data_IF_739332402330
#
_entry.id   IF_739332402330
#
_cell.length_a   1.000
_cell.length_b   1.000
_cell.length_c   1.000
_cell.angle_alpha   90.00
_cell.angle_beta   90.00
_cell.angle_gamma   90.00
#
_symmetry.space_group_name_H-M   'P 1'
#
loop_
_entity.id
_entity.type
_entity.pdbx_description
1 polymer ?
#
# COMPACT_ATOMS: atom_id res chain seq x y z
N UNK A 1 3.55 -9.30 -27.33
CA UNK A 1 5.22 -8.90 -26.98
C UNK A 1 4.97 -7.90 -25.55
N UNK A 2 5.49 -8.62 -24.10
CA UNK A 2 5.48 -8.17 -23.31
C UNK A 2 6.45 -6.91 -22.93
N UNK A 3 5.83 -5.82 -22.42
CA UNK A 3 7.06 -4.37 -22.27
C UNK A 3 6.47 -3.32 -23.23
N UNK A 4 5.51 -3.58 -24.01
CA UNK A 4 5.05 -2.64 -25.10
C UNK A 4 4.85 -1.35 -23.75
N UNK A 5 5.53 -0.06 -24.08
CA UNK A 5 5.21 1.23 -23.43
C UNK A 5 4.12 1.22 -23.95
N UNK A 6 3.20 2.17 -22.99
CA UNK A 6 1.96 2.86 -22.97
C UNK A 6 2.40 4.16 -24.35
N UNK A 7 1.28 4.51 -24.94
CA UNK A 7 1.54 5.35 -26.19
C UNK A 7 0.71 6.70 -25.61
N UNK A 8 0.48 8.07 -26.50
CA UNK A 8 -0.55 8.74 -26.69
C UNK A 8 -1.99 8.06 -26.64
N UNK A 9 -1.87 7.16 -27.94
CA UNK A 9 -2.78 6.96 -28.59
C UNK A 9 -4.00 5.59 -27.63
N UNK A 10 -3.09 5.11 -26.52
CA UNK A 10 -3.61 4.21 -25.60
C UNK A 10 -4.44 5.30 -24.41
N UNK A 11 -3.33 5.88 -24.04
CA UNK A 11 -3.65 6.90 -22.88
C UNK A 11 -5.52 7.80 -23.36
N UNK A 12 -5.48 8.19 -24.85
CA UNK A 12 -6.60 9.10 -24.98
C UNK A 12 -8.07 8.27 -24.94
N UNK A 13 -7.52 6.68 -25.90
CA UNK A 13 -8.44 5.75 -25.80
C UNK A 13 -8.96 5.35 -24.73
N UNK A 14 -8.37 5.22 -23.78
CA UNK A 14 -8.72 5.11 -22.19
C UNK A 14 -9.41 6.84 -21.53
N UNK A 15 -9.04 7.91 -21.56
CA UNK A 15 -9.75 8.83 -20.97
C UNK A 15 -10.86 8.80 -22.03
N UNK A 16 -11.08 9.06 -23.13
CA UNK A 16 -12.03 9.62 -24.23
C UNK A 16 -13.26 7.89 -23.92
N UNK A 17 -12.74 7.02 -23.76
CA UNK A 17 -13.77 5.74 -23.18
C UNK A 17 -15.14 5.75 -23.58
N UNK A 18 -15.67 7.08 -22.28
CA UNK A 18 -17.19 7.64 -22.12
C UNK A 18 -17.92 7.82 -23.78
N UNK A 19 -16.80 8.83 -24.50
CA UNK A 19 -17.01 9.35 -25.73
C UNK A 19 -17.30 8.20 -26.50
N UNK A 20 -16.34 7.44 -26.58
CA UNK A 20 -16.13 6.00 -28.01
C UNK A 20 -17.51 5.32 -27.69
N UNK A 21 -17.91 5.03 -26.44
CA UNK A 21 -19.24 4.44 -26.26
C UNK A 21 -20.60 5.08 -26.80
N UNK A 22 -20.10 6.60 -26.33
CA UNK A 22 -21.53 7.17 -26.81
C UNK A 22 -21.74 7.50 -28.08
N UNK A 23 -20.62 7.20 -29.07
CA UNK A 23 -20.43 7.56 -30.60
C UNK A 23 -21.27 6.00 -30.94
N UNK A 24 -20.98 5.02 -30.46
CA UNK A 24 -21.17 3.67 -30.44
C UNK A 24 -22.78 3.75 -30.56
N UNK A 25 -23.48 4.13 -28.86
CA UNK A 25 -24.51 3.73 -28.70
C UNK A 25 -25.35 4.67 -30.00
N UNK A 26 -24.74 5.95 -30.12
CA UNK A 26 -25.38 6.82 -31.09
C UNK A 26 -25.67 6.10 -32.10
N UNK A 27 -24.74 5.06 -32.85
CA UNK A 27 -24.62 4.65 -34.23
C UNK A 27 -25.56 2.89 -34.16
N UNK A 28 -26.59 2.48 -32.51
CA UNK A 28 -27.44 1.46 -32.85
C UNK A 28 -26.81 0.63 -32.14
N UNK A 29 -25.10 0.43 -31.94
CA UNK A 29 -24.37 -0.84 -32.33
C UNK A 29 -24.68 -1.69 -30.65
N UNK A 30 -25.31 -3.08 -30.60
CA UNK A 30 -25.20 -3.21 -29.49
C UNK A 30 -23.80 -4.25 -29.04
N UNK A 31 -23.44 -4.53 -28.02
CA UNK A 31 -22.23 -5.39 -27.79
C UNK A 31 -22.77 -6.92 -28.35
N UNK A 32 -21.59 -6.75 -28.44
CA UNK A 32 -21.21 -8.53 -29.29
C UNK A 32 -21.50 -8.85 -30.82
N UNK A 33 -21.91 -7.88 -31.32
CA UNK A 33 -21.55 -8.10 -33.17
C UNK A 33 -20.67 -8.16 -33.85
N UNK A 34 -20.75 -8.73 -34.94
CA UNK A 34 -19.60 -9.06 -35.56
C UNK A 34 -18.80 -7.89 -36.86
N UNK A 35 -19.68 -6.83 -36.29
CA UNK A 35 -19.60 -5.22 -36.82
C UNK A 35 -18.47 -4.81 -35.70
N UNK A 36 -18.90 -5.13 -34.57
CA UNK A 36 -18.28 -4.26 -33.44
C UNK A 36 -16.96 -3.61 -33.33
N UNK A 37 -15.56 -4.95 -34.10
CA UNK A 37 -14.37 -4.69 -33.77
C UNK A 37 -13.93 -3.25 -35.04
N UNK A 38 -14.48 -3.18 -36.23
CA UNK A 38 -14.63 -2.03 -37.55
C UNK A 38 -15.45 -0.77 -36.73
N UNK A 39 -16.58 -0.95 -36.44
CA UNK A 39 -17.26 0.31 -35.63
C UNK A 39 -16.50 1.00 -34.72
N UNK A 40 -16.28 0.31 -33.64
CA UNK A 40 -15.23 0.76 -32.58
C UNK A 40 -14.08 1.43 -33.28
N UNK A 41 -12.93 0.82 -33.73
CA UNK A 41 -12.12 1.54 -34.63
C UNK A 41 -12.80 2.61 -34.88
N UNK A 42 -13.71 3.00 -35.71
CA UNK A 42 -14.18 4.11 -36.49
C UNK A 42 -14.54 4.90 -35.34
N UNK A 43 -15.47 4.85 -34.54
CA UNK A 43 -16.03 5.64 -33.49
C UNK A 43 -14.25 6.03 -32.71
N UNK A 44 -13.59 5.85 -32.57
CA UNK A 44 -12.27 5.71 -32.10
C UNK A 44 -11.81 7.47 -32.75
N UNK A 45 -11.66 6.95 -34.29
CA UNK A 45 -11.44 7.99 -34.91
C UNK A 45 -11.95 9.05 -35.06
N UNK A 46 -13.42 9.11 -34.95
CA UNK A 46 -14.12 10.58 -34.75
C UNK A 46 -14.54 10.80 -33.47
N UNK A 47 -13.41 10.12 -32.56
CA UNK A 47 -13.42 10.87 -31.35
C UNK A 47 -12.09 11.59 -31.49
N UNK A 48 -10.85 10.98 -31.90
CA UNK A 48 -9.49 11.33 -32.11
C UNK A 48 -9.28 12.66 -32.95
N UNK A 49 -10.60 12.44 -34.40
CA UNK A 49 -10.47 14.00 -35.06
C UNK A 49 -10.75 14.97 -34.17
N UNK A 50 -11.41 15.09 -33.39
CA UNK A 50 -11.75 16.26 -32.52
C UNK A 50 -10.63 16.95 -31.65
N UNK A 51 -9.70 16.19 -31.54
CA UNK A 51 -8.98 16.46 -30.57
C UNK A 51 -7.94 17.16 -31.03
N UNK A 52 -7.80 18.68 -29.98
CA UNK A 52 -6.80 20.20 -30.25
C UNK A 52 -5.20 19.39 -29.79
N UNK A 53 -4.29 19.86 -30.75
CA UNK A 53 -3.06 19.68 -30.27
C UNK A 53 -2.54 19.30 -28.84
N UNK A 54 -3.30 20.01 -27.85
CA UNK A 54 -2.90 20.04 -26.24
C UNK A 54 -3.44 18.91 -25.94
N UNK A 55 -4.13 18.46 -26.25
CA UNK A 55 -4.90 17.17 -25.62
C UNK A 55 -3.94 15.81 -26.22
N UNK A 56 -3.29 16.22 -27.64
CA UNK A 56 -2.17 15.08 -27.76
C UNK A 56 -1.07 15.31 -26.96
N UNK A 57 -0.51 16.46 -27.17
CA UNK A 57 0.54 16.54 -26.17
C UNK A 57 0.38 16.15 -24.52
N UNK A 58 -0.70 16.22 -24.24
CA UNK A 58 -1.03 15.87 -22.89
C UNK A 58 -1.35 14.25 -22.55
N UNK A 59 -1.53 13.55 -23.45
CA UNK A 59 -1.83 12.12 -23.74
C UNK A 59 -0.56 11.66 -23.70
N UNK A 60 0.50 12.69 -24.74
CA UNK A 60 2.30 11.89 -24.99
C UNK A 60 3.03 12.04 -23.58
N UNK A 61 2.33 12.63 -23.14
CA UNK A 61 3.25 13.38 -21.54
C UNK A 61 2.66 12.36 -20.88
N UNK A 62 1.11 12.33 -20.13
CA UNK A 62 0.72 11.01 -19.60
C UNK A 62 1.13 9.20 -20.01
N UNK A 63 1.62 9.44 -20.75
CA UNK A 63 1.92 7.48 -21.88
C UNK A 63 3.30 7.53 -21.32
N UNK A 64 4.33 8.95 -20.67
CA UNK A 64 6.00 9.31 -19.83
C UNK A 64 5.60 8.74 -18.88
N UNK A 65 4.79 9.35 -18.42
CA UNK A 65 4.51 9.16 -16.90
C UNK A 65 4.19 7.50 -16.34
N UNK A 66 2.67 6.73 -17.18
CA UNK A 66 1.99 5.71 -16.59
C UNK A 66 3.67 4.67 -17.17
N UNK A 67 4.22 5.01 -18.09
CA UNK A 67 5.54 3.64 -18.57
C UNK A 67 6.52 4.04 -17.13
N UNK A 68 7.14 5.20 -16.82
CA UNK A 68 7.74 5.34 -15.67
C UNK A 68 7.38 5.42 -14.32
N UNK A 69 5.78 5.24 -13.82
CA UNK A 69 5.54 5.31 -12.71
C UNK A 69 4.43 3.76 -12.82
N UNK A 70 3.03 4.37 -12.66
CA UNK A 70 1.94 3.64 -13.00
C UNK A 70 0.48 4.38 -13.71
N UNK A 71 -0.05 3.68 -14.24
CA UNK A 71 -1.38 4.16 -14.89
C UNK A 71 -2.11 4.56 -13.56
N UNK A 72 -3.62 5.12 -13.93
CA UNK A 72 -4.11 5.05 -12.92
C UNK A 72 -5.53 3.88 -12.11
N UNK A 73 -5.71 3.75 -10.67
CA UNK A 73 -5.98 2.18 -9.76
C UNK A 73 -7.53 1.85 -11.16
N UNK A 74 -7.97 2.68 -11.53
CA UNK A 74 -9.14 2.54 -12.48
C UNK A 74 -8.71 1.78 -13.65
N UNK A 75 -7.91 2.04 -14.22
CA UNK A 75 -7.15 1.87 -16.16
C UNK A 75 -6.04 0.76 -15.26
N UNK A 76 -5.51 0.43 -14.50
CA UNK A 76 -4.41 -0.95 -13.88
C UNK A 76 -5.86 -1.60 -14.06
N UNK A 77 -6.55 -1.81 -13.20
CA UNK A 77 -7.94 -2.63 -12.85
C UNK A 77 -8.63 -3.27 -14.08
N UNK A 78 -9.07 -2.45 -15.05
CA UNK A 78 -9.71 -2.49 -16.11
C UNK A 78 -8.99 -3.21 -16.68
N UNK A 79 -7.42 -3.20 -17.18
CA UNK A 79 -6.55 -4.30 -17.80
C UNK A 79 -6.87 -5.16 -17.42
N UNK A 80 -6.08 -5.31 -15.68
CA UNK A 80 -5.92 -6.77 -15.27
C UNK A 80 -7.07 -7.38 -15.35
N UNK A 81 -7.87 -7.08 -14.85
CA UNK A 81 -9.21 -7.98 -15.65
C UNK A 81 -9.82 -8.55 -16.87
N UNK A 82 -9.88 -7.77 -17.72
CA UNK A 82 -9.67 -7.47 -19.30
C UNK A 82 -8.45 -8.61 -20.40
N UNK A 83 -7.47 -8.25 -19.43
CA UNK A 83 -6.34 -8.74 -20.50
C UNK A 83 -5.31 -9.13 -18.97
N UNK A 84 -4.90 -9.02 -18.15
CA UNK A 84 -4.25 -10.02 -16.95
C UNK A 84 -3.94 -11.34 -17.34
N UNK A 85 -5.02 -11.70 -17.47
CA UNK A 85 -4.98 -13.81 -17.60
C UNK A 85 -4.30 -14.00 -19.24
N UNK A 86 -4.45 -12.80 -20.54
CA UNK A 86 -3.64 -13.08 -21.74
C UNK A 86 -2.55 -12.89 -21.73
N UNK A 87 -2.19 -11.64 -21.00
CA UNK A 87 -0.79 -11.60 -20.58
C UNK A 87 0.06 -12.36 -19.77
N UNK A 88 -0.17 -13.29 -19.07
CA UNK A 88 0.06 -14.12 -18.01
C UNK A 88 0.21 -15.73 -19.41
N UNK A 89 -0.73 -15.37 -19.90
CA UNK A 89 -0.57 -16.54 -20.77
C UNK A 89 0.40 -16.96 -22.00
N UNK A 90 0.38 -15.44 -22.44
CA UNK A 90 1.40 -15.27 -23.61
C UNK A 90 2.92 -14.82 -22.66
N UNK A 91 3.05 -14.80 -21.91
CA UNK A 91 4.39 -14.59 -21.13
C UNK A 91 4.45 -16.15 -21.02
N UNK A 92 3.98 -16.98 -20.21
CA UNK A 92 4.51 -18.50 -19.91
C UNK A 92 4.73 -18.83 -21.31
N UNK A 93 3.99 -18.44 -22.51
CA UNK A 93 4.62 -19.06 -24.13
C UNK A 93 5.39 -18.52 -24.56
N UNK A 94 6.11 -17.48 -24.49
CA UNK A 94 7.49 -16.48 -24.37
C UNK A 94 8.51 -17.49 -23.90
N UNK A 95 8.37 -17.69 -22.40
CA UNK A 95 9.20 -18.20 -21.68
C UNK A 95 9.13 -19.52 -21.93
N UNK A 96 8.72 -20.19 -22.28
CA UNK A 96 8.44 -21.80 -22.79
C UNK A 96 9.21 -21.95 -24.09
N UNK A 97 9.11 -21.05 -25.18
CA UNK A 97 9.16 -20.59 -26.57
C UNK A 97 11.09 -20.54 -26.28
N UNK A 98 11.00 -19.27 -25.60
CA UNK A 98 12.49 -19.03 -25.82
C UNK A 98 13.50 -19.48 -25.09
N UNK A 99 13.53 -20.28 -23.67
CA UNK A 99 14.02 -20.55 -22.72
C UNK A 99 13.61 -22.13 -22.07
N UNK A 100 12.77 -22.97 -23.02
CA UNK A 100 12.59 -24.15 -22.47
C UNK A 100 11.33 -24.21 -20.91
N UNK A 101 11.25 -22.55 -20.83
CA UNK A 101 11.08 -22.70 -18.93
C UNK A 101 9.40 -22.76 -18.36
N UNK A 102 9.15 -23.49 -18.24
CA UNK A 102 7.46 -23.78 -17.47
C UNK A 102 7.39 -22.75 -16.15
N UNK A 103 6.39 -21.79 -16.24
CA UNK A 103 6.64 -21.05 -15.19
C UNK A 103 4.75 -20.82 -14.63
N UNK A 104 4.51 -20.72 -13.42
CA UNK A 104 3.09 -20.44 -12.74
C UNK A 104 3.45 -19.34 -12.01
N UNK A 105 2.37 -18.58 -12.27
CA UNK A 105 2.12 -16.71 -12.18
C UNK A 105 1.66 -16.75 -10.80
N UNK A 106 1.81 -16.23 -9.50
CA UNK A 106 1.07 -15.39 -8.23
C UNK A 106 0.50 -14.66 -8.99
N UNK A 107 -0.25 -14.11 -9.11
CA UNK A 107 -0.71 -12.36 -9.58
C UNK A 107 -1.86 -11.65 -8.88
N UNK A 108 -1.19 -10.88 -7.90
CA UNK A 108 -2.32 -9.91 -7.15
C UNK A 108 -2.08 -8.74 -7.66
N UNK A 109 -4.06 -7.87 -7.59
CA UNK A 109 -4.04 -6.47 -7.87
C UNK A 109 -5.19 -5.98 -7.15
N UNK A 110 -5.18 -4.86 -7.16
CA UNK A 110 -6.75 -3.68 -6.84
C UNK A 110 -7.58 -3.95 -8.40
N UNK A 111 -8.85 -4.68 -7.55
CA UNK A 111 -9.69 -4.68 -8.61
C UNK A 111 -10.38 -3.18 -9.23
N UNK A 112 -11.56 -3.00 -10.12
CA UNK A 112 -12.04 -1.39 -10.48
C UNK A 112 -12.50 -0.77 -9.37
N UNK A 113 -12.93 -1.61 -8.46
CA UNK A 113 -12.97 -1.68 -7.10
C UNK A 113 -12.06 -0.91 -6.65
N UNK A 114 -11.00 -1.25 -5.73
CA UNK A 114 -10.10 -0.86 -5.22
C UNK A 114 -9.56 -1.83 -3.43
N UNK A 115 -10.25 -2.74 -4.11
CA UNK A 115 -10.45 -3.84 -2.81
C UNK A 115 -9.29 -5.35 -3.59
N UNK A 116 -8.99 -6.01 -2.82
CA UNK A 116 -7.74 -7.00 -3.07
C UNK A 116 -8.29 -8.13 -3.76
N UNK A 117 -7.77 -8.23 -5.20
CA UNK A 117 -7.60 -9.22 -6.23
C UNK A 117 -6.49 -10.38 -6.11
N UNK A 118 -6.48 -11.40 -6.44
CA UNK A 118 -5.63 -12.59 -6.28
C UNK A 118 -5.63 -13.67 -7.01
N UNK A 119 -4.57 -14.41 -7.68
CA UNK A 119 -4.99 -15.44 -8.53
C UNK A 119 -4.02 -16.50 -8.64
N UNK A 120 -3.83 -17.64 -8.89
CA UNK A 120 -2.80 -18.51 -9.62
C UNK A 120 -3.04 -18.23 -11.25
N UNK A 121 -2.51 -18.16 -11.83
CA UNK A 121 -2.23 -18.33 -13.51
C UNK A 121 -0.76 -19.32 -13.75
N UNK A 122 -1.28 -20.59 -14.13
CA UNK A 122 -0.87 -21.86 -14.74
C UNK A 122 -1.23 -22.20 -16.09
N UNK A 123 -0.09 -22.78 -16.98
CA UNK A 123 -0.23 -22.73 -18.53
C UNK A 123 0.09 -24.10 -19.05
N UNK A 124 0.86 -24.40 -18.17
CA UNK A 124 1.67 -25.55 -18.21
C UNK A 124 1.19 -26.85 -19.02
N UNK A 125 -0.06 -27.20 -18.37
CA UNK A 125 -1.20 -27.94 -19.24
C UNK A 125 -1.33 -27.76 -20.45
N UNK A 126 -0.86 -26.74 -20.95
CA UNK A 126 -1.39 -26.35 -22.71
C UNK A 126 0.19 -26.02 -23.66
N UNK A 127 0.64 -26.94 -22.90
CA UNK A 127 2.40 -26.27 -23.40
C UNK A 127 2.79 -27.75 -23.63
N UNK A 128 2.58 -28.42 -25.03
CA UNK A 128 3.30 -29.64 -25.21
C UNK A 128 2.47 -30.83 -24.02
N UNK A 129 3.42 -31.78 -24.17
CA UNK A 129 3.48 -32.88 -23.05
C UNK A 129 2.98 -32.59 -21.77
N UNK A 130 3.12 -31.46 -21.28
CA UNK A 130 2.91 -30.43 -20.02
C UNK A 130 1.77 -30.95 -19.08
N UNK A 131 1.89 -30.41 -17.81
CA UNK A 131 0.78 -30.60 -16.50
C UNK A 131 1.52 -30.10 -15.55
N UNK A 132 -0.37 -29.11 -15.45
CA UNK A 132 -0.01 -28.36 -14.31
C UNK A 132 0.40 -28.51 -13.07
N UNK A 133 0.92 -27.62 -12.73
CA UNK A 133 1.41 -27.67 -11.22
C UNK A 133 1.04 -28.53 -9.72
N UNK A 134 1.23 -29.17 -9.07
CA UNK A 134 0.36 -29.85 -8.46
C UNK A 134 -0.27 -28.86 -6.88
N UNK A 135 -1.15 -29.37 -6.29
CA UNK A 135 -1.70 -28.33 -5.24
C UNK A 135 -1.73 -27.20 -4.97
N UNK A 136 -1.76 -26.55 -6.53
CA UNK A 136 -2.28 -25.06 -6.30
C UNK A 136 -3.24 -24.55 -5.74
N UNK A 137 -4.15 -25.03 -4.71
CA UNK A 137 -4.94 -24.13 -4.03
C UNK A 137 -4.18 -24.04 -2.20
N UNK A 138 -3.15 -25.08 -2.16
CA UNK A 138 -2.35 -24.73 -0.98
C UNK A 138 -1.70 -22.86 -0.83
N UNK A 139 -1.19 -22.98 -2.66
CA UNK A 139 -0.65 -21.79 -2.40
C UNK A 139 -1.89 -20.81 -2.76
N UNK A 140 -2.31 -20.95 -3.20
CA UNK A 140 -3.56 -19.99 -3.90
C UNK A 140 -3.92 -19.04 -2.59
N UNK A 141 -4.38 -20.29 -1.60
CA UNK A 141 -4.67 -19.58 0.29
C UNK A 141 -3.93 -18.52 0.92
N UNK A 142 -2.43 -19.11 0.57
CA UNK A 142 -1.04 -18.19 1.33
C UNK A 142 -0.82 -16.81 0.78
N UNK A 143 -1.00 -16.98 -1.14
CA UNK A 143 -1.07 -15.95 -1.60
C UNK A 143 -2.13 -15.13 -1.71
N UNK A 144 -3.11 -15.27 -1.45
CA UNK A 144 -4.36 -14.74 -1.08
C UNK A 144 -4.80 -13.67 0.05
N UNK A 145 -3.59 -14.33 1.32
CA UNK A 145 -4.04 -13.95 2.45
C UNK A 145 -2.90 -12.92 2.41
N UNK A 146 -1.46 -12.78 1.57
CA UNK A 146 -0.44 -12.32 1.52
C UNK A 146 -1.10 -10.92 0.49
N UNK A 147 -2.05 -11.13 -0.49
CA UNK A 147 -2.57 -10.05 -0.93
C UNK A 147 -3.83 -9.16 -0.31
N UNK A 148 -3.79 -9.66 0.18
CA UNK A 148 -4.74 -9.25 1.53
C UNK A 148 -4.01 -8.21 2.31
N UNK A 149 -2.77 -8.63 2.72
CA UNK A 149 -2.21 -7.96 3.82
C UNK A 149 -1.89 -6.57 2.97
N UNK A 150 -1.17 -6.92 1.93
CA UNK A 150 -0.46 -5.82 1.42
C UNK A 150 -1.09 -4.87 1.01
N UNK A 151 -2.70 -5.35 0.60
CA UNK A 151 -3.89 -4.24 0.14
C UNK A 151 -4.63 -3.37 1.48
N UNK A 152 -4.79 -4.36 2.25
CA UNK A 152 -6.05 -4.35 3.62
C UNK A 152 -5.63 -2.71 4.11
N UNK A 153 -4.20 -2.76 3.96
CA UNK A 153 -3.53 -1.89 5.27
C UNK A 153 -3.93 -0.16 4.48
N UNK A 154 -4.58 -0.53 3.20
CA UNK A 154 -5.18 0.96 2.56
C UNK A 154 -6.83 0.69 2.67
N UNK A 155 -7.78 0.05 3.08
CA UNK A 155 -8.76 0.13 2.98
C UNK A 155 -9.51 -0.48 4.56
N UNK A 156 -10.04 0.24 5.57
CA UNK A 156 -10.60 0.16 6.85
C UNK A 156 -11.38 1.33 6.75
N UNK A 157 -12.46 0.91 6.56
CA UNK A 157 -13.58 2.26 6.30
C UNK A 157 -15.21 1.98 5.86
N UNK A 158 -16.10 1.52 6.95
CA UNK A 158 -17.55 1.47 6.57
C UNK A 158 -18.05 -0.18 5.55
N UNK A 159 -18.51 -1.07 6.27
CA UNK A 159 -19.16 -1.88 5.65
C UNK A 159 -20.89 -1.20 5.92
N UNK A 160 -21.68 -1.40 4.49
CA UNK A 160 -22.80 -1.02 4.73
C UNK A 160 -23.77 -2.48 3.97
N UNK A 161 -24.91 -3.34 4.55
CA UNK A 161 -25.18 -4.32 3.46
C UNK A 161 -26.35 -4.08 2.47
N UNK A 162 -26.72 -4.95 1.68
CA UNK A 162 -27.91 -5.30 1.27
C UNK A 162 -27.94 -6.16 0.52
N UNK A 163 -28.21 -7.53 0.50
CA UNK A 163 -28.23 -8.89 0.21
C UNK A 163 -29.18 -8.87 -1.30
N UNK A 164 -29.12 -9.63 -2.13
CA UNK A 164 -29.82 -9.93 -3.47
C UNK A 164 -29.25 -10.66 -4.13
N UNK A 165 -29.62 -11.83 -4.45
CA UNK A 165 -29.60 -12.97 -4.69
C UNK A 165 -29.04 -13.10 -6.16
N UNK A 166 -28.87 -14.36 -6.38
CA UNK A 166 -28.30 -14.94 -7.68
C UNK A 166 -27.62 -14.57 -9.01
N UNK A 167 -26.62 -15.33 -8.88
CA UNK A 167 -25.30 -14.83 -10.61
C UNK A 167 -24.27 -15.75 -9.61
N UNK A 168 -23.19 -15.84 -10.78
CA UNK A 168 -21.92 -16.40 -10.21
C UNK A 168 -21.49 -15.09 -9.80
N UNK A 169 -20.29 -15.68 -9.23
CA UNK A 169 -19.98 -14.77 -7.72
C UNK A 169 -18.77 -13.55 -8.76
N UNK A 170 -19.04 -12.72 -9.21
CA UNK A 170 -18.19 -11.47 -9.71
C UNK A 170 -18.73 -10.44 -8.65
N UNK A 171 -17.40 -10.18 -7.93
CA UNK A 171 -17.54 -9.18 -6.93
C UNK A 171 -16.29 -8.20 -7.06
N UNK A 172 -16.60 -6.57 -7.06
CA UNK A 172 -15.42 -5.61 -7.33
C UNK A 172 -16.06 -4.34 -6.30
N UNK A 173 -14.97 -4.32 -5.05
CA UNK A 173 -15.27 -2.91 -3.91
C UNK A 173 -14.11 -1.78 -3.91
N UNK A 174 -14.83 -0.55 -3.98
CA UNK A 174 -14.46 0.35 -4.54
C UNK A 174 -13.40 1.62 -3.71
N UNK A 175 -12.39 2.16 -4.67
CA UNK A 175 -11.88 3.31 -4.44
C UNK A 175 -10.08 3.58 -5.20
N UNK A 176 -9.23 4.11 -5.21
CA UNK A 176 -9.19 5.76 -4.85
C UNK A 176 -7.68 5.91 -4.97
N UNK A 177 -7.36 7.67 -4.94
CA UNK A 177 -6.03 8.51 -4.93
C UNK A 177 -5.30 7.83 -4.24
N UNK A 178 -3.84 7.91 -4.29
CA UNK A 178 -2.42 8.21 -3.49
C UNK A 178 -2.65 9.75 -2.83
N UNK A 179 -2.09 9.50 -1.87
CA UNK A 179 -1.83 10.78 -0.84
C UNK A 179 -0.07 11.37 -0.65
N UNK A 180 -0.20 12.39 -0.03
CA UNK A 180 1.29 12.64 0.44
C UNK A 180 1.71 12.37 1.74
N UNK A 181 3.10 12.62 2.04
CA UNK A 181 3.70 11.89 3.24
C UNK A 181 4.50 12.72 4.14
N UNK A 182 3.68 12.80 5.53
CA UNK A 182 3.98 13.98 6.71
C UNK A 182 5.67 13.51 6.80
N UNK A 183 5.59 14.57 7.68
CA UNK A 183 7.29 14.76 8.32
C UNK A 183 7.19 15.55 9.86
N UNK A 184 7.82 14.65 10.81
CA UNK A 184 7.96 15.15 11.68
C UNK A 184 9.21 16.13 12.21
N UNK A 185 9.37 17.47 12.96
CA UNK A 185 10.29 17.44 13.53
C UNK A 185 10.84 17.15 15.03
N UNK A 186 12.36 16.77 14.89
CA UNK A 186 12.44 15.75 15.78
C UNK A 186 13.48 17.25 16.33
N UNK A 187 13.79 16.33 18.15
CA UNK A 187 14.81 16.96 18.64
C UNK A 187 16.18 16.77 18.52
N UNK A 188 17.02 17.24 19.35
CA UNK A 188 18.85 16.71 19.54
C UNK A 188 18.81 15.23 20.64
N UNK A 189 17.65 14.86 21.40
CA UNK A 189 17.65 13.48 21.53
C UNK A 189 16.70 12.66 20.93
N UNK A 190 16.34 13.23 19.43
CA UNK A 190 15.88 11.91 19.03
C UNK A 190 14.32 11.98 18.81
N UNK A 191 13.80 12.84 20.04
CA UNK A 191 12.86 12.66 20.07
C UNK A 191 11.53 13.65 18.98
N UNK A 192 10.54 12.75 18.83
CA UNK A 192 9.54 13.18 17.42
C UNK A 192 8.60 14.31 17.83
N UNK A 193 8.43 15.47 17.59
CA UNK A 193 7.54 16.37 17.99
C UNK A 193 6.14 16.11 17.26
N UNK A 194 5.02 16.81 17.62
CA UNK A 194 4.00 16.78 16.63
C UNK A 194 3.88 18.20 16.44
N UNK A 195 3.89 18.87 15.20
CA UNK A 195 3.24 19.85 14.57
C UNK A 195 1.64 20.10 14.57
N UNK A 196 1.33 21.78 14.24
CA UNK A 196 -0.33 22.12 14.87
C UNK A 196 -1.08 21.65 13.65
N UNK A 197 -2.40 20.37 14.80
CA UNK A 197 -3.33 19.94 13.91
C UNK A 197 -4.47 20.48 13.89
N UNK A 198 -4.45 21.98 14.06
CA UNK A 198 -5.99 22.69 13.96
C UNK A 198 -6.47 22.45 12.40
N UNK A 199 -5.71 22.69 11.54
CA UNK A 199 -5.90 22.17 10.42
C UNK A 199 -5.85 21.08 9.66
N UNK A 200 -5.46 20.21 10.06
CA UNK A 200 -5.68 18.79 9.43
C UNK A 200 -6.52 18.06 9.54
N UNK A 201 -6.99 17.36 8.29
CA UNK A 201 -8.10 16.51 7.73
C UNK A 201 -7.33 15.28 8.80
N UNK A 202 -8.84 14.42 8.91
CA UNK A 202 -9.05 13.68 9.82
C UNK A 202 -8.08 12.38 9.44
N UNK A 203 -7.67 12.35 8.14
CA UNK A 203 -7.34 11.19 7.66
C UNK A 203 -5.39 11.72 8.05
N UNK A 204 -5.28 13.34 7.45
CA UNK A 204 -3.87 13.13 8.16
C UNK A 204 -3.39 13.20 9.97
N UNK A 205 -4.84 13.55 10.75
CA UNK A 205 -4.46 13.05 11.69
C UNK A 205 -3.82 11.55 11.73
N UNK A 206 -4.30 11.37 11.28
CA UNK A 206 -4.36 9.39 11.54
C UNK A 206 -2.81 9.39 11.20
N UNK A 207 -2.37 9.67 9.67
CA UNK A 207 -1.39 9.31 9.02
C UNK A 207 0.01 10.05 10.18
N UNK A 208 -0.42 11.10 10.63
CA UNK A 208 0.66 11.73 11.88
C UNK A 208 0.73 11.28 12.76
N UNK A 209 -0.42 10.53 13.70
CA UNK A 209 0.24 9.54 14.64
C UNK A 209 0.12 8.18 14.25
N UNK A 210 0.41 7.81 12.94
CA UNK A 210 0.94 6.65 12.76
C UNK A 210 2.42 6.62 12.48
N UNK A 211 2.96 8.03 12.02
CA UNK A 211 3.74 8.20 11.94
C UNK A 211 4.69 8.88 13.03
N UNK A 212 4.26 9.37 14.04
CA UNK A 212 4.74 9.56 15.59
C UNK A 212 4.89 8.04 16.52
N UNK A 213 4.23 7.74 16.26
CA UNK A 213 4.20 6.33 16.87
C UNK A 213 5.28 4.99 16.06
N UNK A 214 5.37 5.41 15.10
CA UNK A 214 6.79 4.08 14.24
C UNK A 214 7.73 5.40 14.76
N UNK A 215 7.40 6.59 14.84
CA UNK A 215 8.75 6.63 15.10
C UNK A 215 9.29 6.70 16.20
N UNK A 216 8.69 6.73 17.40
CA UNK A 216 9.49 6.31 18.43
C UNK A 216 9.16 4.44 18.74
N UNK A 217 8.92 3.84 17.91
CA UNK A 217 8.82 2.46 17.91
C UNK A 217 10.50 2.02 17.23
N UNK A 218 10.75 2.55 16.49
CA UNK A 218 12.21 2.62 16.17
C UNK A 218 13.21 3.20 17.12
N UNK A 219 12.67 3.92 17.62
CA UNK A 219 14.07 4.45 18.58
C UNK A 219 14.41 3.39 19.95
N UNK A 220 13.30 3.13 20.46
CA UNK A 220 13.01 1.63 21.19
C UNK A 220 14.03 0.02 21.01
N UNK A 221 14.02 0.54 19.65
CA UNK A 221 14.26 -0.74 18.65
C UNK A 221 15.66 -0.67 18.02
N UNK A 222 16.05 0.78 18.67
CA UNK A 222 17.11 0.99 17.62
C UNK A 222 16.97 0.95 16.54
N UNK A 223 16.17 0.56 15.65
CA UNK A 223 16.28 0.43 13.96
C UNK A 223 15.30 1.43 13.12
N UNK A 224 16.16 1.65 12.52
CA UNK A 224 15.51 2.80 11.48
C UNK A 224 14.81 2.33 10.74
N UNK A 225 13.86 1.37 10.26
CA UNK A 225 12.89 1.44 9.45
C UNK A 225 11.98 -0.55 10.60
N UNK A 226 11.83 0.20 11.65
CA UNK A 226 11.22 -0.98 12.39
C UNK A 226 9.56 -0.83 11.88
N UNK A 227 9.68 -2.12 11.68
CA UNK A 227 7.72 -2.04 11.45
C UNK A 227 6.75 -2.92 12.84
N UNK A 228 5.75 -1.67 13.46
CA UNK A 228 5.14 -1.38 14.43
C UNK A 228 4.25 -2.87 14.73
N UNK A 229 4.43 -3.55 15.58
CA UNK A 229 3.71 -4.80 16.06
C UNK A 229 2.03 -4.16 16.54
N UNK A 230 1.18 -3.96 15.59
CA UNK A 230 0.36 -2.96 15.96
C UNK A 230 -1.14 -4.18 16.80
N UNK A 231 -0.99 -5.59 15.88
CA UNK A 231 -1.68 -6.43 16.84
C UNK A 231 -1.37 -6.88 18.21
N UNK A 232 -0.11 -6.71 18.49
CA UNK A 232 0.49 -7.20 19.30
C UNK A 232 0.61 -6.21 20.48
N UNK A 233 0.21 -4.64 20.29
CA UNK A 233 0.33 -3.82 21.53
C UNK A 233 -0.84 -3.55 21.35
N UNK A 234 -1.99 -3.80 20.73
CA UNK A 234 -3.65 -3.58 20.68
C UNK A 234 -3.91 -4.98 21.78
N UNK A 235 -3.41 -5.76 22.04
CA UNK A 235 -3.77 -7.26 22.64
C UNK A 235 -3.23 -6.82 24.13
N UNK A 236 -2.11 -5.99 24.27
CA UNK A 236 -1.39 -6.03 25.47
C UNK A 236 -0.60 -4.85 25.65
N UNK A 237 -1.54 -3.55 25.81
CA UNK A 237 -0.84 -2.18 25.66
C UNK A 237 0.04 -1.77 26.81
N UNK A 238 -0.51 -2.21 28.19
CA UNK A 238 0.47 -2.14 29.10
C UNK A 238 2.22 -2.70 29.42
N UNK A 239 1.95 -3.51 28.47
CA UNK A 239 3.53 -4.40 28.10
C UNK A 239 4.31 -3.89 27.05
N UNK A 240 3.70 -2.55 26.41
CA UNK A 240 4.74 -1.67 25.21
C UNK A 240 4.58 -0.30 25.58
N UNK A 241 4.04 0.30 26.51
CA UNK A 241 3.72 1.53 27.23
C UNK A 241 3.02 2.15 28.63
N UNK A 242 3.21 2.80 29.35
CA UNK A 242 3.01 2.89 31.00
C UNK A 242 1.12 3.98 30.18
N UNK A 243 0.28 3.23 31.24
CA UNK A 243 -0.97 3.94 31.12
C UNK A 243 -0.79 5.84 30.91
N UNK A 244 0.33 5.94 32.06
CA UNK A 244 0.14 7.40 32.11
C UNK A 244 0.06 7.97 30.24
N UNK A 245 0.95 7.36 29.64
CA UNK A 245 1.03 8.02 27.88
C UNK A 245 -0.23 8.15 26.90
N UNK A 246 -1.48 7.58 27.68
CA UNK A 246 -2.62 7.51 26.65
C UNK A 246 -3.81 8.14 27.30
N UNK A 247 -4.68 8.71 26.81
CA UNK A 247 -5.93 9.01 27.29
C UNK A 247 -6.56 8.22 27.88
N UNK A 248 -7.19 8.18 29.26
CA UNK A 248 -7.65 7.13 29.68
C UNK A 248 -9.42 6.77 29.24
N UNK A 249 -9.64 7.99 28.37
CA UNK A 249 -10.98 8.37 27.52
C UNK A 249 -10.90 7.68 26.26
N UNK A 250 -10.37 7.25 25.91
CA UNK A 250 -10.38 6.75 24.18
C UNK A 250 -9.39 5.35 24.20
N UNK A 251 -9.63 4.17 23.84
CA UNK A 251 -9.14 2.92 23.64
C UNK A 251 -7.59 3.14 22.61
N UNK A 252 -6.84 2.21 22.77
CA UNK A 252 -5.98 2.22 22.00
C UNK A 252 -6.14 1.12 21.29
N UNK A 253 -6.10 2.05 19.93
CA UNK A 253 -6.38 0.94 18.73
C UNK A 253 -5.22 1.56 17.65
N UNK A 254 -5.13 0.66 16.46
CA UNK A 254 -4.25 0.86 14.96
C UNK A 254 -4.90 2.79 14.84
N UNK A 255 -3.61 3.80 14.12
CA UNK A 255 -4.37 4.77 13.67
C UNK A 255 -5.17 5.03 12.64
N UNK A 256 -5.11 3.97 11.74
CA UNK A 256 -6.04 3.87 10.85
C UNK A 256 -7.56 3.67 11.20
N UNK A 257 -7.58 2.76 12.42
CA UNK A 257 -9.01 2.19 13.04
C UNK A 257 -9.30 3.88 13.84
N UNK A 258 -9.41 4.94 13.99
CA UNK A 258 -9.69 5.58 15.08
C UNK A 258 -10.61 6.31 14.27
N UNK A 259 -11.62 6.87 14.82
CA UNK A 259 -12.52 7.81 14.96
C UNK A 259 -11.64 9.24 14.69
N UNK A 260 -12.60 10.55 13.97
CA UNK A 260 -12.04 11.41 14.09
C UNK A 260 -11.86 12.17 15.03
N UNK A 261 -12.49 12.26 15.92
CA UNK A 261 -13.05 12.43 17.88
C UNK A 261 -12.22 11.69 18.36
N UNK A 262 -11.29 10.37 18.16
CA UNK A 262 -10.68 9.93 19.23
C UNK A 262 -9.15 10.53 18.51
N UNK A 263 -8.68 10.19 17.41
CA UNK A 263 -7.42 10.72 17.06
C UNK A 263 -6.86 11.88 17.20
N UNK A 264 -8.28 12.75 17.67
CA UNK A 264 -7.94 14.25 17.95
C UNK A 264 -7.99 14.41 19.08
N UNK A 265 -8.56 13.18 20.27
CA UNK A 265 -8.49 13.79 21.78
C UNK A 265 -6.76 13.20 21.99
N UNK A 266 -6.75 12.26 21.30
CA UNK A 266 -5.02 11.59 21.39
C UNK A 266 -3.90 12.39 20.91
N UNK A 267 -3.52 13.17 19.80
CA UNK A 267 -3.36 14.60 19.88
C UNK A 267 -3.47 15.62 20.39
N UNK A 268 -4.29 16.27 20.76
CA UNK A 268 -4.34 17.51 21.39
C UNK A 268 -3.95 16.74 23.48
N UNK A 269 -4.14 15.33 23.86
CA UNK A 269 -3.42 15.21 25.11
C UNK A 269 -2.17 15.16 25.12
N UNK A 270 -1.15 14.39 23.81
CA UNK A 270 0.35 14.47 23.36
C UNK A 270 0.48 15.98 23.12
N UNK A 271 -0.25 16.86 22.64
CA UNK A 271 0.00 18.48 22.05
C UNK A 271 0.56 19.29 23.73
N UNK A 272 -0.77 19.30 24.23
CA UNK A 272 -0.87 19.44 26.04
C UNK A 272 0.83 19.37 26.46
N UNK A 273 0.06 17.84 27.07
CA UNK A 273 1.45 17.55 27.22
C UNK A 273 2.82 17.75 27.06
N UNK A 274 3.37 18.01 25.51
CA UNK A 274 4.33 18.25 24.67
C UNK A 274 4.62 19.90 25.46
N UNK A 275 3.56 20.24 26.11
CA UNK A 275 3.86 21.59 26.43
C UNK A 275 5.17 22.27 27.94
N UNK A 276 4.91 20.80 28.72
CA UNK A 276 4.94 20.83 29.83
C UNK A 276 6.18 20.11 29.98
N UNK A 277 6.13 18.64 28.85
CA UNK A 277 7.19 17.57 29.22
C UNK A 277 7.97 17.66 27.71
N UNK A 278 8.59 18.53 26.92
CA UNK A 278 8.86 17.87 25.16
C UNK A 278 9.57 17.03 25.03
N UNK A 279 10.69 16.79 26.16
CA UNK A 279 11.25 15.30 26.11
C UNK A 279 10.70 13.71 26.50
N UNK A 280 9.39 13.74 26.87
CA UNK A 280 8.42 12.97 27.39
C UNK A 280 6.90 12.71 27.19
N UNK A 281 7.30 12.98 25.54
CA UNK A 281 5.51 12.99 25.30
C UNK A 281 4.84 11.76 25.26
N UNK A 282 5.39 10.66 25.02
CA UNK A 282 5.25 8.81 24.58
C UNK A 282 6.43 8.12 24.46
N UNK A 283 6.48 6.80 25.04
CA UNK A 283 7.66 6.63 25.10
C UNK A 283 7.20 4.61 24.84
N UNK A 284 7.63 3.80 24.16
CA UNK A 284 7.61 2.51 24.54
C UNK A 284 8.58 2.50 24.94
N UNK A 285 8.18 0.98 26.12
CA UNK A 285 8.90 0.40 26.95
C UNK A 285 9.30 -1.09 26.52
N UNK A 286 9.08 -1.54 25.62
CA UNK A 286 9.48 -3.30 24.99
C UNK A 286 9.18 -2.73 23.21
N UNK A 287 9.80 -3.95 22.74
CA UNK A 287 9.98 -3.91 21.16
C UNK A 287 9.51 -5.37 20.91
N UNK A 288 9.69 -5.42 19.80
CA UNK A 288 9.80 -7.28 19.48
C UNK A 288 10.68 -7.29 18.20
N UNK A 289 11.88 -8.23 18.25
CA UNK A 289 12.30 -9.10 17.38
C UNK A 289 11.61 -9.38 15.81
N UNK A 290 12.74 -10.23 15.14
CA UNK A 290 11.92 -10.94 13.90
C UNK A 290 11.65 -12.05 14.04
N UNK A 291 11.77 -12.77 15.68
CA UNK A 291 11.09 -14.33 15.99
C UNK A 291 9.83 -13.87 16.85
N UNK A 292 9.72 -12.40 17.21
CA UNK A 292 8.29 -12.15 17.85
C UNK A 292 8.12 -12.03 19.46
N UNK A 293 9.69 -12.26 19.95
CA UNK A 293 10.09 -12.12 21.09
C UNK A 293 9.93 -10.58 22.12
N UNK A 294 10.00 -10.50 23.11
CA UNK A 294 9.80 -9.12 23.55
C UNK A 294 10.87 -8.86 23.94
N UNK A 295 11.52 -7.74 23.57
CA UNK A 295 12.51 -7.17 23.76
C UNK A 295 12.76 -5.39 24.84
N UNK A 296 13.63 -5.59 26.07
CA UNK A 296 14.22 -3.99 26.56
C UNK A 296 14.26 -3.07 25.27
N UNK A 297 14.66 -2.00 25.99
CA UNK A 297 14.76 -0.92 25.03
C UNK A 297 16.58 -0.78 24.58
N UNK A 298 16.44 -0.89 23.40
CA UNK A 298 17.77 -0.61 23.29
C UNK A 298 18.43 0.62 23.71
N UNK A 299 19.23 0.46 25.37
CA UNK A 299 19.99 1.61 25.59
C UNK A 299 20.98 1.90 24.60
N UNK A 300 21.46 3.06 23.93
CA UNK A 300 22.58 3.67 23.69
C UNK A 300 23.43 3.53 24.96
N UNK A 301 24.27 2.92 25.80
CA UNK A 301 25.40 2.91 26.05
C UNK A 301 26.52 4.45 26.14
N UNK A 302 26.57 5.19 26.88
CA UNK A 302 27.42 5.99 26.51
C UNK A 302 28.43 6.20 26.51
N UNK A 303 29.39 6.15 25.34
CA UNK A 303 30.74 5.61 25.96
C UNK A 303 32.01 5.94 26.73
N UNK A 304 32.00 5.55 27.99
CA UNK A 304 32.79 5.86 29.28
C UNK A 304 34.10 6.06 28.43
N UNK A 305 34.72 7.60 28.92
CA UNK A 305 35.40 7.89 28.43
C UNK A 305 36.55 7.10 29.24
N UNK A 306 37.72 6.63 28.67
CA UNK A 306 38.78 6.23 29.19
C UNK A 306 39.56 7.09 29.38
N UNK A 307 39.46 8.39 30.38
CA UNK A 307 40.60 8.90 30.77
C UNK A 307 40.85 8.95 32.42
N UNK A 308 41.51 8.35 32.70
CA UNK A 308 42.35 8.31 33.51
C UNK A 308 42.03 7.44 35.21
N UNK A 309 42.99 6.72 35.41
CA UNK A 309 43.20 5.87 36.36
C UNK A 309 44.84 5.62 35.86
N UNK A 310 46.03 6.21 36.82
CA UNK A 310 45.84 6.67 37.77
C UNK A 310 45.60 5.80 39.08
N UNK A 311 46.92 5.14 38.97
CA UNK A 311 47.50 4.13 40.00
C UNK A 311 48.54 5.20 41.08
N UNK A 312 47.63 5.17 42.35
CA UNK A 312 48.46 5.60 43.70
C UNK A 312 49.76 4.75 43.79
N UNK A 313 51.28 4.94 44.29
CA UNK A 313 52.18 4.26 44.76
C UNK A 313 51.99 3.02 45.70
N UNK A 314 52.47 1.69 45.48
CA UNK A 314 53.24 1.22 46.46
C UNK A 314 55.28 1.62 46.70
N UNK A 315 55.23 1.72 47.72
CA UNK A 315 56.81 2.04 47.90
C UNK A 315 56.86 0.57 48.99
N UNK A 316 58.58 0.42 48.88
CA UNK A 316 59.36 -0.66 49.57
C UNK A 316 60.13 -1.66 48.96
N UNK A 317 61.33 -1.75 49.15
CA UNK A 317 62.37 -2.27 49.28
C UNK A 317 63.27 -2.85 47.70
N UNK A 318 64.67 -2.33 47.67
CA UNK A 318 65.36 -2.59 46.42
C UNK A 318 66.72 -1.71 47.08
#
# INVERSE_FOLDING_TARGET
KWGRKWTANQVIREQKRKDIQDVLRKQGISSGSKTMIGSYQKAVGMVMEKLGKEEWDEADWLAGVWNTTKAPPEVQAELAEKRGHDYCRAFAKDMWQKCGAHVVMMVAWKDGNGGPMATIHDFNDTLDDGKAFPDGAVIEKHWLDYARDIFSVQNEGQCDNTDGEDGPPRKKIARGRKRPKITLPVLDDGTAQLPNILEMQAQEKKDLLQSFLTHHYCLVSGRKKATVPWLSIIKNPGLYFADQYFPATTPFKEPTKLTYAQVTDILHFWRHWQQDTPHDIFKFQKWKDFDGILCDPVTEEPMANESGKGKPGQSVAG
#
